data_IF_967869111540
#
_entry.id   IF_967869111540
#
_cell.length_a   1.000
_cell.length_b   1.000
_cell.length_c   1.000
_cell.angle_alpha   90.00
_cell.angle_beta   90.00
_cell.angle_gamma   90.00
#
_symmetry.space_group_name_H-M   'P 1'
#
loop_
_entity.id
_entity.type
_entity.pdbx_description
1 polymer ?
#
# COMPACT_ATOMS: atom_id res chain seq x y z
N UNK A 1 -11.54 -0.57 -3.49
CA UNK A 1 -10.33 -0.15 -2.91
C UNK A 1 -9.70 1.44 -2.77
N UNK A 2 -10.66 2.75 -3.73
CA UNK A 2 -10.07 3.76 -4.07
C UNK A 2 -11.17 4.15 -2.55
N UNK A 3 -12.02 4.50 -2.15
CA UNK A 3 -12.92 4.73 -1.33
C UNK A 3 -12.33 4.55 -0.33
N UNK A 4 -11.42 3.31 0.36
CA UNK A 4 -11.21 2.95 1.33
C UNK A 4 -9.76 3.36 1.58
N UNK A 5 -9.34 3.96 0.45
CA UNK A 5 -8.13 5.12 0.81
C UNK A 5 -8.11 6.23 0.76
N UNK A 6 -9.48 7.13 0.31
CA UNK A 6 -9.68 8.17 0.80
C UNK A 6 -10.27 8.40 2.24
N UNK A 7 -10.98 7.14 2.52
CA UNK A 7 -11.32 7.60 3.77
C UNK A 7 -10.31 7.07 4.59
N UNK A 8 -8.94 6.54 4.60
CA UNK A 8 -8.13 6.06 5.50
C UNK A 8 -6.75 7.44 4.70
N UNK A 9 -7.21 8.48 4.84
CA UNK A 9 -6.79 9.64 4.30
C UNK A 9 -5.39 9.97 3.44
N UNK A 10 -5.82 9.12 2.54
CA UNK A 10 -4.37 8.86 1.09
C UNK A 10 -4.92 10.30 0.02
N UNK A 11 -3.93 11.56 0.24
CA UNK A 11 -3.60 12.11 -0.79
C UNK A 11 -3.37 12.20 -2.08
N UNK A 12 -2.21 11.31 -2.11
CA UNK A 12 -1.45 10.82 -3.39
C UNK A 12 -1.29 9.07 -3.86
N UNK A 13 -1.58 8.84 -4.55
CA UNK A 13 -1.12 7.37 -4.73
C UNK A 13 -0.47 7.21 -5.99
N UNK A 14 0.69 6.75 -6.18
CA UNK A 14 1.42 6.33 -7.50
C UNK A 14 2.43 5.27 -7.34
N UNK A 15 1.67 4.66 -8.68
CA UNK A 15 2.22 2.94 -8.68
C UNK A 15 3.30 3.19 -9.84
N UNK A 16 4.48 2.81 -9.95
CA UNK A 16 5.30 2.59 -10.92
C UNK A 16 5.75 1.72 -11.17
N UNK A 17 5.69 0.78 -12.46
CA UNK A 17 6.57 -0.40 -13.01
C UNK A 17 7.56 -0.50 -13.90
N UNK A 18 9.01 -1.07 -13.36
CA UNK A 18 9.95 -1.06 -14.50
C UNK A 18 10.32 -2.70 -14.21
N UNK A 19 10.14 -3.55 -15.35
CA UNK A 19 10.45 -4.55 -15.44
C UNK A 19 9.90 -5.50 -14.68
N UNK A 20 9.91 -5.83 -13.67
CA UNK A 20 8.95 -7.17 -13.17
C UNK A 20 9.12 -6.26 -11.09
N UNK A 21 9.33 -5.42 -11.03
CA UNK A 21 9.39 -4.38 -9.89
C UNK A 21 8.25 -3.44 -10.06
N UNK A 22 7.46 -3.62 -8.92
CA UNK A 22 6.53 -2.37 -8.65
C UNK A 22 6.79 -1.75 -7.75
N UNK A 23 6.72 -0.39 -7.81
CA UNK A 23 7.02 0.74 -6.35
C UNK A 23 5.58 1.61 -6.50
N UNK A 24 5.26 1.55 -4.95
CA UNK A 24 4.31 2.49 -4.74
C UNK A 24 4.34 3.46 -3.96
N UNK A 25 4.33 4.83 -4.08
CA UNK A 25 4.69 5.83 -3.32
C UNK A 25 2.65 6.29 -2.94
N UNK A 26 2.87 6.34 -1.69
CA UNK A 26 1.73 6.78 -0.93
C UNK A 26 1.85 7.56 0.19
N UNK A 27 1.36 9.00 -0.12
CA UNK A 27 1.15 10.15 0.41
C UNK A 27 -0.08 10.19 1.68
N UNK A 28 -0.20 10.53 2.75
CA UNK A 28 -1.33 10.38 3.39
C UNK A 28 -1.34 11.55 4.90
N UNK A 29 -2.04 11.49 5.46
CA UNK A 29 -2.20 12.70 6.36
C UNK A 29 -1.65 11.78 7.54
N UNK A 30 -2.17 10.19 7.56
CA UNK A 30 -1.68 9.59 8.78
C UNK A 30 -1.50 8.14 8.27
N UNK A 31 -0.55 7.51 8.44
CA UNK A 31 -0.11 6.30 8.34
C UNK A 31 -1.27 4.71 9.17
N UNK A 32 -1.65 5.21 10.08
CA UNK A 32 -1.99 4.62 11.38
C UNK A 32 -3.90 4.48 10.83
N UNK A 33 -3.93 5.76 10.91
CA UNK A 33 -5.52 5.91 10.35
C UNK A 33 -5.43 4.88 8.90
N UNK A 34 -4.29 5.21 7.57
CA UNK A 34 -4.35 4.45 6.57
C UNK A 34 -4.38 2.93 6.86
N UNK A 35 -4.07 2.73 7.60
CA UNK A 35 -3.46 0.78 8.06
C UNK A 35 -4.98 0.29 8.95
N UNK A 36 -5.45 1.16 9.71
CA UNK A 36 -6.86 0.97 9.86
C UNK A 36 -7.55 0.89 8.98
N UNK A 37 -8.00 1.94 8.18
CA UNK A 37 -8.90 1.96 7.38
C UNK A 37 -8.57 1.12 6.04
N UNK A 38 -7.45 0.16 5.58
CA UNK A 38 -7.39 -0.82 5.52
C UNK A 38 -7.21 -2.24 5.76
N UNK A 39 -7.21 -2.55 7.27
CA UNK A 39 -7.73 -3.37 7.76
C UNK A 39 -8.91 -4.04 7.79
N UNK A 40 -9.37 -5.41 7.54
CA UNK A 40 -10.91 -5.55 7.54
C UNK A 40 -11.83 -5.01 6.06
N UNK A 41 -11.54 -3.85 5.54
CA UNK A 41 -12.21 -3.53 4.03
C UNK A 41 -12.21 -4.93 3.31
N UNK A 42 -13.32 -5.13 3.02
CA UNK A 42 -13.56 -6.45 2.13
C UNK A 42 -13.34 -5.80 0.75
N UNK A 43 -13.25 -4.93 -0.03
CA UNK A 43 -13.01 -4.32 -0.91
C UNK A 43 -11.41 -4.01 -1.65
N UNK A 44 -10.55 -4.08 0.41
CA UNK A 44 -9.35 -4.34 -0.11
C UNK A 44 -8.64 -5.57 0.04
N UNK A 45 -9.30 -6.00 0.99
CA UNK A 45 -9.01 -7.52 0.75
C UNK A 45 -8.96 -8.64 -0.65
N UNK A 46 -10.12 -8.48 -1.19
CA UNK A 46 -10.66 -8.61 -2.93
C UNK A 46 -9.59 -8.55 -3.60
N UNK A 47 -8.98 -7.08 -3.72
CA UNK A 47 -8.42 -6.66 -4.45
C UNK A 47 -6.91 -7.00 -4.49
N UNK A 48 -6.25 -7.06 -2.82
CA UNK A 48 -5.14 -7.93 -2.67
C UNK A 48 -5.18 -9.15 -2.95
N UNK A 49 -6.21 -10.04 -3.06
CA UNK A 49 -6.22 -11.47 -3.39
C UNK A 49 -6.02 -11.64 -4.78
N UNK A 50 -7.26 -10.47 -5.86
CA UNK A 50 -6.82 -10.27 -7.26
C UNK A 50 -5.16 -10.51 -7.71
N UNK A 51 -4.73 -9.37 -7.20
CA UNK A 51 -3.41 -8.87 -7.42
C UNK A 51 -2.79 -9.87 -7.10
N UNK A 52 -2.32 -10.76 -6.31
CA UNK A 52 -1.59 -11.09 -5.28
C UNK A 52 -1.19 -12.01 -6.21
N UNK A 53 -2.34 -12.91 -7.37
CA UNK A 53 -2.06 -13.97 -8.04
C UNK A 53 -0.93 -13.25 -9.30
N UNK A 54 -0.67 -12.04 -9.73
CA UNK A 54 0.44 -11.17 -10.65
C UNK A 54 1.98 -10.97 -9.91
N UNK A 55 1.81 -11.09 -8.53
CA UNK A 55 3.14 -10.91 -7.79
C UNK A 55 3.76 -12.47 -7.26
N UNK A 56 5.20 -12.47 -7.46
CA UNK A 56 5.87 -13.52 -6.64
C UNK A 56 6.60 -12.77 -5.23
N UNK A 57 6.33 -11.55 -4.82
CA UNK A 57 6.81 -10.64 -3.37
C UNK A 57 6.16 -9.90 -3.26
N UNK A 58 6.06 -9.21 -2.06
CA UNK A 58 5.09 -7.57 -2.16
C UNK A 58 4.33 -7.92 -0.90
N UNK A 59 3.28 -6.79 -0.93
CA UNK A 59 2.54 -7.21 -0.33
C UNK A 59 1.79 -8.45 -0.15
N UNK A 60 1.86 -8.90 1.28
CA UNK A 60 1.18 -9.82 1.82
C UNK A 60 -0.33 -9.55 2.61
N UNK A 61 -1.79 -10.68 1.90
CA UNK A 61 -2.83 -9.98 2.47
C UNK A 61 -3.12 -11.04 3.57
N UNK A 62 -1.91 -12.32 3.80
CA UNK A 62 -2.38 -13.00 4.99
C UNK A 62 -1.12 -12.86 5.91
N UNK A 63 -0.39 -11.81 6.21
CA UNK A 63 0.23 -11.65 7.33
C UNK A 63 -0.26 -10.21 8.39
N UNK A 64 0.06 -9.88 9.11
CA UNK A 64 -0.53 -9.12 10.30
C UNK A 64 -0.22 -7.94 9.49
N UNK A 65 -1.16 -6.38 9.68
CA UNK A 65 -1.51 -5.22 8.63
C UNK A 65 0.07 -4.88 8.78
N UNK A 66 0.72 -4.81 9.63
CA UNK A 66 2.07 -4.00 10.08
C UNK A 66 3.38 -4.72 9.43
N UNK A 67 3.08 -6.26 9.24
CA UNK A 67 3.94 -6.72 8.80
C UNK A 67 3.62 -7.23 7.19
N UNK A 68 2.90 -7.38 6.69
CA UNK A 68 2.29 -7.10 5.71
C UNK A 68 2.85 -6.15 4.45
N UNK A 69 2.92 -5.42 4.80
CA UNK A 69 2.96 -4.18 4.02
C UNK A 69 4.49 -3.63 4.10
N UNK A 70 5.91 -4.35 3.20
CA UNK A 70 7.07 -4.04 2.73
C UNK A 70 7.41 -2.52 2.82
N UNK A 71 7.25 -1.85 3.75
CA UNK A 71 7.30 -0.32 3.30
C UNK A 71 8.76 -0.53 3.70
N UNK A 72 9.71 0.86 2.77
CA UNK A 72 10.60 1.46 2.12
C UNK A 72 11.29 1.97 3.70
N UNK A 73 12.67 2.32 4.52
CA UNK A 73 12.97 2.97 5.11
C UNK A 73 13.47 4.38 4.00
N UNK A 74 13.22 5.66 4.41
CA UNK A 74 13.49 6.57 3.47
C UNK A 74 15.03 7.10 3.92
N UNK A 75 16.22 6.39 3.22
CA UNK A 75 17.48 6.88 3.54
C UNK A 75 18.15 8.13 3.13
N UNK A 76 17.73 8.89 2.60
CA UNK A 76 18.08 10.21 1.83
C UNK A 76 16.68 10.80 1.40
N UNK A 77 17.39 12.29 0.61
CA UNK A 77 16.23 12.75 0.79
C UNK A 77 17.24 14.81 0.28
N UNK A 78 16.31 15.16 -0.72
CA UNK A 78 17.20 16.44 -0.99
C UNK A 78 16.40 17.38 -1.51
N UNK A 79 15.48 18.90 -0.85
CA UNK A 79 15.12 19.39 -1.14
C UNK A 79 15.88 20.74 -2.08
N UNK A 80 16.27 21.27 -3.11
CA UNK A 80 16.23 22.32 -4.08
C UNK A 80 16.29 23.73 -3.05
#
# INVERSE_FOLDING_TARGET
VTDAMERGGVTNFELYVREDVAVCLLECDDIDAYLEAVEGDEAIADWEAYTGRFKREGVDPGADPEEGIPFMEKVWEFEP
#
